data_IF_783363119903
#
_entry.id   IF_783363119903
#
_cell.length_a   1.000
_cell.length_b   1.000
_cell.length_c   1.000
_cell.angle_alpha   90.00
_cell.angle_beta   90.00
_cell.angle_gamma   90.00
#
_symmetry.space_group_name_H-M   'P 1'
#
loop_
_entity.id
_entity.type
_entity.pdbx_description
1 polymer ?
#
# COMPACT_ATOMS: atom_id res chain seq x y z
N UNK A 1 -13.34 15.42 -10.70
CA UNK A 1 -11.47 15.80 -9.95
C UNK A 1 -11.71 14.06 -8.96
N UNK A 2 -9.91 14.36 -9.21
CA UNK A 2 -9.45 12.74 -8.43
C UNK A 2 -9.32 13.49 -6.77
N UNK A 3 -10.21 13.12 -6.10
CA UNK A 3 -9.36 13.00 -4.26
C UNK A 3 -8.63 11.66 -3.94
N UNK A 4 -7.32 12.69 -4.05
CA UNK A 4 -6.15 11.76 -3.04
C UNK A 4 -5.56 11.92 -1.93
N UNK A 5 -5.15 11.12 -0.73
CA UNK A 5 -5.19 10.88 0.27
C UNK A 5 -3.79 10.21 0.04
N UNK A 6 -2.62 10.60 1.15
CA UNK A 6 -1.37 10.09 1.42
C UNK A 6 -1.28 9.18 2.75
N UNK A 7 -1.52 8.24 2.72
CA UNK A 7 -1.16 7.95 4.25
C UNK A 7 0.25 6.54 3.98
N UNK A 8 0.77 7.05 5.77
CA UNK A 8 2.35 6.75 5.64
C UNK A 8 2.38 5.51 7.05
N UNK A 9 2.36 4.57 7.06
CA UNK A 9 2.58 3.56 8.21
C UNK A 9 4.16 2.77 8.11
N UNK A 10 4.85 2.41 9.26
CA UNK A 10 5.34 1.26 9.28
C UNK A 10 5.00 -0.01 9.16
N UNK A 11 5.67 -0.92 8.46
CA UNK A 11 5.17 -2.06 8.58
C UNK A 11 6.62 -2.97 9.04
N UNK A 12 6.20 -4.00 10.27
CA UNK A 12 7.28 -4.85 10.24
C UNK A 12 7.15 -6.75 9.69
N UNK A 13 7.65 -7.28 8.42
CA UNK A 13 7.81 -8.32 8.39
C UNK A 13 7.80 -9.15 9.58
N UNK A 14 6.40 -10.07 9.31
CA UNK A 14 6.60 -11.76 10.60
C UNK A 14 7.16 -12.47 9.93
N UNK A 15 7.48 -12.76 8.96
CA UNK A 15 8.23 -14.11 8.23
C UNK A 15 9.77 -13.40 7.76
N UNK A 16 10.27 -14.60 7.35
CA UNK A 16 11.86 -14.11 7.07
C UNK A 16 12.76 -12.87 7.67
N UNK A 17 13.21 -12.27 7.04
CA UNK A 17 14.28 -11.20 7.99
C UNK A 17 13.39 -10.14 8.14
N UNK A 18 13.11 -9.97 9.40
CA UNK A 18 12.07 -8.76 10.42
C UNK A 18 11.98 -7.99 10.29
N UNK A 19 12.51 -6.91 8.47
CA UNK A 19 12.92 -5.76 8.72
C UNK A 19 11.92 -4.94 8.60
N UNK A 20 11.56 -3.98 9.04
CA UNK A 20 10.88 -2.53 9.50
C UNK A 20 10.39 -1.86 8.01
N UNK A 21 9.65 -1.95 7.47
CA UNK A 21 9.14 -1.33 6.11
C UNK A 21 8.62 0.23 6.24
N UNK A 22 8.97 1.17 5.49
CA UNK A 22 8.33 2.15 5.43
C UNK A 22 7.58 2.17 4.49
N UNK A 23 6.16 2.64 4.46
CA UNK A 23 4.95 2.17 3.34
C UNK A 23 4.67 3.65 3.05
N UNK A 24 4.18 4.07 2.47
CA UNK A 24 3.61 4.95 1.76
C UNK A 24 2.53 4.47 0.48
N UNK A 25 0.79 4.69 0.85
CA UNK A 25 0.05 4.25 0.03
C UNK A 25 -0.16 6.19 -0.14
N UNK A 26 -0.79 5.91 -1.56
CA UNK A 26 -1.85 7.19 -2.34
C UNK A 26 -3.21 6.79 -2.43
N UNK A 27 -3.86 6.59 -1.66
CA UNK A 27 -5.55 6.30 -1.98
C UNK A 27 -5.58 7.32 -2.96
N UNK A 28 -6.81 6.60 -3.97
CA UNK A 28 -7.47 7.74 -5.20
C UNK A 28 -8.58 7.26 -5.10
N UNK A 29 -9.84 8.57 -5.43
CA UNK A 29 -10.95 7.95 -5.50
C UNK A 29 -11.52 8.84 -7.00
N UNK A 30 -11.72 8.00 -8.16
CA UNK A 30 -11.73 8.29 -9.36
C UNK A 30 -13.26 8.65 -9.45
N UNK A 31 -13.13 9.72 -10.27
CA UNK A 31 -14.60 9.49 -10.67
C UNK A 31 -15.50 8.88 -10.82
N UNK A 32 -15.56 8.01 -11.33
CA UNK A 32 -16.69 6.63 -11.34
C UNK A 32 -16.95 5.97 -10.35
N UNK A 33 -16.46 6.72 -9.18
CA UNK A 33 -17.07 6.54 -7.35
C UNK A 33 -15.82 5.34 -7.03
N UNK A 34 -15.02 4.38 -7.90
CA UNK A 34 -14.20 3.57 -7.62
C UNK A 34 -12.63 3.95 -6.64
N UNK A 35 -12.49 3.34 -5.75
CA UNK A 35 -11.04 3.41 -5.15
C UNK A 35 -9.68 2.80 -6.06
N UNK A 36 -9.01 3.62 -6.30
CA UNK A 36 -7.69 2.49 -6.75
C UNK A 36 -6.49 3.24 -5.29
N UNK A 37 -5.65 2.41 -5.39
CA UNK A 37 -3.92 3.08 -4.53
C UNK A 37 -3.08 2.41 -5.58
N UNK A 38 -1.56 3.42 -4.81
CA UNK A 38 -0.96 2.97 -5.69
C UNK A 38 0.19 2.84 -4.37
N UNK A 39 0.86 2.39 -4.38
CA UNK A 39 1.87 2.15 -3.06
C UNK A 39 3.96 2.00 -3.22
N UNK A 40 4.02 2.65 -2.61
CA UNK A 40 5.68 2.99 -2.09
C UNK A 40 6.59 2.14 -1.18
N UNK A 41 7.59 0.93 -1.09
CA UNK A 41 7.56 0.65 0.40
C UNK A 41 9.35 0.99 0.01
N UNK A 42 10.02 1.18 0.95
CA UNK A 42 10.95 1.56 1.56
C UNK A 42 11.54 0.74 2.57
N UNK A 43 13.25 0.56 2.68
CA UNK A 43 13.82 0.02 4.01
C UNK A 43 15.51 0.99 4.08
N UNK A 44 15.26 1.45 5.52
CA UNK A 44 16.34 2.13 5.82
C UNK A 44 16.67 2.89 4.82
N UNK A 45 15.84 3.88 3.99
CA UNK A 45 15.24 4.98 3.28
C UNK A 45 15.87 4.52 1.48
N UNK A 46 16.10 3.09 1.21
CA UNK A 46 16.11 2.88 0.32
C UNK A 46 14.46 2.29 -0.31
N UNK A 47 14.28 2.32 -1.76
CA UNK A 47 13.44 2.08 -2.39
C UNK A 47 13.42 0.38 -2.74
N UNK A 48 12.13 0.21 -1.99
CA UNK A 48 12.63 -1.79 -2.26
C UNK A 48 11.65 -2.49 -3.67
N UNK A 49 10.39 -1.32 -3.28
CA UNK A 49 8.92 -2.01 -4.53
C UNK A 49 8.07 -1.30 -4.58
N UNK A 50 7.08 -1.41 -5.36
CA UNK A 50 5.88 -0.97 -5.38
C UNK A 50 4.50 -2.10 -5.27
N UNK A 51 4.04 -1.55 -3.77
CA UNK A 51 2.73 -2.42 -4.21
C UNK A 51 1.32 -1.99 -5.57
N UNK A 52 1.30 -3.02 -6.02
CA UNK A 52 0.54 -3.58 -7.49
C UNK A 52 -0.70 -1.89 -7.38
N UNK A 53 -0.27 -1.36 -8.63
CA UNK A 53 -1.67 -0.43 -8.72
C UNK A 53 -3.21 -1.35 -8.85
N UNK A 54 -4.22 -1.13 -8.14
CA UNK A 54 -5.47 -2.31 -8.08
C UNK A 54 -6.42 -1.17 -8.12
N UNK A 55 -7.78 -1.69 -8.79
CA UNK A 55 -9.19 -0.86 -8.07
C UNK A 55 -9.36 -1.56 -6.86
N UNK A 56 -9.92 -0.67 -5.76
CA UNK A 56 -10.80 -1.11 -4.58
C UNK A 56 -11.97 -1.76 -4.32
N UNK A 57 -12.34 -3.08 -3.91
CA UNK A 57 -13.16 -3.34 -3.47
C UNK A 57 -14.38 -2.32 -2.82
N UNK A 58 -13.78 -1.75 -2.03
CA UNK A 58 -14.63 -0.83 -0.80
C UNK A 58 -15.34 0.30 -1.59
N UNK A 59 -16.17 0.52 -1.07
CA UNK A 59 -16.83 1.71 -1.30
C UNK A 59 -17.28 2.91 -0.26
N UNK A 60 -16.03 3.04 0.61
CA UNK A 60 -16.09 4.30 1.52
C UNK A 60 -14.75 4.20 1.89
N UNK A 61 -14.34 5.30 2.21
CA UNK A 61 -12.87 6.02 2.14
C UNK A 61 -12.59 5.04 2.83
N UNK A 62 -12.58 4.73 4.22
CA UNK A 62 -11.72 4.14 5.16
C UNK A 62 -11.40 2.67 5.32
N UNK A 63 -13.03 2.24 4.65
CA UNK A 63 -12.77 0.35 3.99
C UNK A 63 -11.51 0.55 2.94
N UNK A 64 -11.93 1.78 2.28
CA UNK A 64 -10.29 1.46 1.04
C UNK A 64 -9.30 1.33 1.80
N UNK A 65 -8.46 2.37 2.48
CA UNK A 65 -7.43 2.32 3.03
C UNK A 65 -7.25 1.42 3.78
N UNK A 66 -8.33 0.50 4.96
CA UNK A 66 -8.29 -0.80 5.55
C UNK A 66 -7.85 -1.24 4.45
N UNK A 67 -8.57 -1.79 3.10
CA UNK A 67 -7.94 -2.70 1.61
C UNK A 67 -6.48 -2.76 1.57
N UNK A 68 -6.26 -1.45 1.31
CA UNK A 68 -5.51 -0.87 0.07
C UNK A 68 -3.96 -1.45 1.70
N UNK A 69 -4.29 -1.20 2.95
CA UNK A 69 -3.05 -1.53 3.99
C UNK A 69 -2.80 -2.62 3.95
N UNK A 70 -4.35 -3.80 3.92
CA UNK A 70 -4.06 -4.73 4.24
C UNK A 70 -3.59 -5.77 2.98
N UNK A 71 -3.26 -5.84 1.42
CA UNK A 71 -2.67 -5.77 0.32
C UNK A 71 -1.34 -5.58 0.40
N UNK A 72 -0.97 -4.45 0.78
CA UNK A 72 0.47 -4.30 1.09
C UNK A 72 1.06 -4.70 1.96
N UNK A 73 0.52 -4.72 2.86
CA UNK A 73 0.67 -5.86 3.89
C UNK A 73 1.21 -7.18 3.50
N UNK A 74 0.46 -8.02 3.14
CA UNK A 74 0.31 -9.05 2.14
C UNK A 74 1.87 -9.67 1.20
N UNK A 75 1.22 -8.31 0.64
CA UNK A 75 2.41 -8.07 -0.68
C UNK A 75 3.99 -7.97 -0.20
N UNK A 76 4.49 -7.08 0.95
CA UNK A 76 5.49 -7.68 2.10
C UNK A 76 5.88 -8.64 2.23
N UNK A 77 4.76 -9.47 2.95
CA UNK A 77 5.04 -10.73 3.45
C UNK A 77 5.35 -11.78 2.67
N UNK A 78 5.02 -11.29 1.54
CA UNK A 78 5.53 -12.31 0.34
C UNK A 78 6.14 -12.03 -0.65
N UNK A 79 7.08 -10.51 -0.53
CA UNK A 79 8.17 -9.96 -0.97
C UNK A 79 7.06 -9.97 -3.05
N UNK A 80 6.05 -9.75 -3.21
CA UNK A 80 5.45 -9.55 -4.41
C UNK A 80 5.65 -7.99 -4.32
N UNK A 81 6.27 -7.96 -5.23
CA UNK A 81 7.43 -6.71 -6.02
C UNK A 81 8.06 -5.80 -5.59
N UNK A 82 8.46 -6.22 -4.26
CA UNK A 82 9.31 -5.93 -2.81
C UNK A 82 10.71 -6.80 -2.85
N UNK A 83 11.82 -6.08 -3.30
CA UNK A 83 13.03 -6.15 -3.16
C UNK A 83 13.52 -6.53 -1.81
N UNK A 84 14.10 -7.66 -1.19
CA UNK A 84 15.05 -7.40 -0.26
C UNK A 84 16.46 -7.05 -0.10
#
# INVERSE_FOLDING_TARGET
MIHSEIHKFPYTRASGMQRTYDVTINLVRRDSGVYAYRSWVHYAGRFKGNGLDFPLVARTTDHAITEARARVEEHIEHLLGVTE
#
